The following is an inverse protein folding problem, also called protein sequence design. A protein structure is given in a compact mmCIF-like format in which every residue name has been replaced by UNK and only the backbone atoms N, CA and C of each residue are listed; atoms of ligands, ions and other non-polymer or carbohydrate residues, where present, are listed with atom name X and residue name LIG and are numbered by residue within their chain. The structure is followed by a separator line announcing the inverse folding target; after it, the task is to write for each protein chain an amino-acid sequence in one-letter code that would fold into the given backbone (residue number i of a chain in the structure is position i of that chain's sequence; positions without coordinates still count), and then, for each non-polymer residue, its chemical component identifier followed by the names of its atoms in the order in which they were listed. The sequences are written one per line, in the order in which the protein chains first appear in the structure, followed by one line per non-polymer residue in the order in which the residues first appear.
data_IF_936169249174
#
_entry.id   IF_936169249174
#
_cell.length_a   1.000
_cell.length_b   1.000
_cell.length_c   1.000
_cell.angle_alpha   90.00
_cell.angle_beta   90.00
_cell.angle_gamma   90.00
#
_symmetry.space_group_name_H-M   'P 1'
#
loop_
_entity.id
_entity.type
_entity.pdbx_description
1 polymer ?
#
# COMPACT_ATOMS: atom_id res chain seq x y z
N UNK A 1 1.89 -26.17 8.02
CA UNK A 1 2.44 -24.80 6.64
C UNK A 1 1.07 -24.12 5.97
N UNK A 2 1.23 -22.89 5.56
CA UNK A 2 0.46 -22.40 4.54
C UNK A 2 -0.25 -23.19 3.76
N UNK A 3 -1.61 -22.94 3.77
CA UNK A 3 -2.77 -23.44 2.47
C UNK A 3 -2.39 -22.66 1.29
N UNK A 4 -2.12 -22.81 -0.20
CA UNK A 4 -2.11 -22.51 -1.28
C UNK A 4 -3.15 -21.48 -1.45
N UNK A 5 -4.01 -21.46 -1.11
CA UNK A 5 -5.15 -20.52 -0.98
C UNK A 5 -4.68 -18.93 -0.33
N UNK A 6 -4.76 -19.77 1.29
CA UNK A 6 -4.36 -18.92 2.31
C UNK A 6 -2.97 -17.74 1.72
N UNK A 7 -2.28 -18.41 1.37
CA UNK A 7 -0.50 -17.95 0.64
C UNK A 7 -1.01 -16.73 -0.34
N UNK A 8 -1.86 -17.24 -0.99
CA UNK A 8 -2.27 -16.54 -2.32
C UNK A 8 -3.14 -15.30 -1.79
N UNK A 9 -3.82 -15.47 -1.15
CA UNK A 9 -4.93 -14.60 -0.44
C UNK A 9 -3.99 -13.33 0.66
N UNK A 10 -2.69 -13.70 1.32
CA UNK A 10 -1.54 -13.31 1.80
C UNK A 10 -1.07 -11.94 0.86
N UNK A 11 -0.51 -12.75 -0.05
CA UNK A 11 0.17 -12.05 -0.99
C UNK A 11 -0.79 -11.06 -1.59
N UNK A 12 -1.48 -11.69 -2.05
CA UNK A 12 -2.99 -10.24 -2.33
C UNK A 12 -2.74 -9.21 -1.37
N UNK A 13 -3.41 -9.75 -0.45
CA UNK A 13 -3.28 -8.28 1.07
C UNK A 13 -1.89 -7.19 0.73
N UNK A 14 -0.90 -8.39 0.74
CA UNK A 14 -0.17 -7.41 0.96
C UNK A 14 0.37 -6.48 0.23
N UNK A 15 0.41 -7.13 -1.10
CA UNK A 15 -0.17 -6.24 -2.49
C UNK A 15 -0.86 -4.64 -2.46
N UNK A 16 -1.71 -5.23 -1.48
CA UNK A 16 -2.96 -3.92 -1.81
C UNK A 16 -2.68 -2.99 -0.68
N UNK A 17 -1.91 -3.48 -0.02
CA UNK A 17 -1.49 -2.56 1.38
C UNK A 17 -0.49 -1.99 0.40
N UNK A 18 0.21 -2.37 -0.09
CA UNK A 18 1.35 -1.38 -0.54
C UNK A 18 1.17 -0.73 -1.58
N UNK A 19 -0.11 -0.68 -2.46
CA UNK A 19 -0.73 -0.29 -3.60
C UNK A 19 -1.24 0.82 -2.50
N UNK A 20 -1.87 1.18 -1.51
CA UNK A 20 -2.74 1.88 -1.04
C UNK A 20 -1.46 2.72 -0.92
N UNK A 21 -0.61 2.32 -0.19
CA UNK A 21 0.63 3.15 0.25
C UNK A 21 0.82 4.01 -0.59
N UNK A 22 1.14 3.79 -1.99
CA UNK A 22 1.54 4.39 -3.15
C UNK A 22 0.45 5.52 -3.65
N UNK A 23 -1.00 5.36 -3.23
CA UNK A 23 -2.07 5.90 -3.78
C UNK A 23 -2.25 7.22 -2.38
N UNK A 24 -1.91 6.61 -1.66
CA UNK A 24 -2.34 7.61 -0.09
C UNK A 24 -1.16 8.90 -0.40
N UNK A 25 0.44 8.27 -1.22
CA UNK A 25 1.01 9.49 -1.42
C UNK A 25 0.32 10.16 -2.73
N UNK A 26 0.28 9.41 -3.67
CA UNK A 26 -0.65 10.53 -4.44
C UNK A 26 -1.59 11.69 -4.40
N UNK A 27 -2.47 11.29 -3.45
CA UNK A 27 -3.24 12.03 -3.11
C UNK A 27 -2.39 12.90 -1.81
N UNK A 28 -1.46 12.56 -1.00
CA UNK A 28 -0.83 13.82 -0.43
C UNK A 28 -0.48 14.85 -1.66
N UNK A 29 0.29 14.32 -2.68
CA UNK A 29 1.00 15.03 -3.47
C UNK A 29 -0.25 16.05 -4.31
N UNK A 30 -1.29 15.41 -4.70
CA UNK A 30 -2.52 16.66 -5.20
C UNK A 30 -2.82 17.82 -3.90
N UNK A 31 -2.88 17.06 -2.39
CA UNK A 31 -3.27 18.08 -1.66
C UNK A 31 -2.02 19.01 -1.40
N UNK A 32 -0.78 18.98 -1.46
CA UNK A 32 0.04 19.94 -1.41
C UNK A 32 -0.05 20.60 -2.59
N UNK A 33 -0.01 20.16 -3.94
CA UNK A 33 -0.31 20.77 -4.88
C UNK A 33 -1.74 22.09 -5.04
N UNK A 34 -2.86 21.59 -4.13
CA UNK A 34 -3.63 22.14 -4.11
C UNK A 34 -3.62 23.55 -2.60
N UNK A 35 -2.99 23.49 -1.99
CA UNK A 35 -2.54 24.09 -0.54
C UNK A 35 -3.42 23.60 0.69
N UNK A 36 -3.75 22.15 0.30
CA UNK A 36 -4.44 21.59 1.29
C UNK A 36 -3.46 20.43 2.37
N UNK A 37 -2.48 21.50 3.23
CA UNK A 37 -1.42 20.66 3.96
C UNK A 37 -1.69 19.94 5.26
N UNK A 38 -2.78 20.45 5.53
CA UNK A 38 -3.38 19.21 6.66
C UNK A 38 -3.97 17.87 6.23
N UNK A 39 -4.29 17.73 5.26
CA UNK A 39 -4.70 16.89 4.23
C UNK A 39 -3.53 15.81 3.76
N UNK A 40 -2.66 17.09 3.08
CA UNK A 40 -1.13 16.37 2.81
C UNK A 40 -0.52 15.41 3.79
N UNK A 41 -0.18 15.45 5.27
CA UNK A 41 0.50 15.25 6.17
C UNK A 41 -0.57 14.16 6.71
N UNK A 42 -1.38 14.14 6.61
CA UNK A 42 -2.65 13.17 6.69
C UNK A 42 -2.61 12.33 5.96
N UNK A 43 -2.62 12.37 5.03
CA UNK A 43 -2.06 11.08 3.29
C UNK A 43 -0.99 10.67 3.74
N UNK A 44 0.29 11.32 3.84
CA UNK A 44 1.81 11.12 4.26
C UNK A 44 1.45 10.15 5.69
N UNK A 45 1.30 10.06 6.69
CA UNK A 45 1.10 9.31 7.57
C UNK A 45 0.02 7.85 7.29
N UNK A 46 -0.91 7.71 6.54
CA UNK A 46 -1.38 6.72 6.25
C UNK A 46 -0.70 5.97 5.14
N UNK A 47 0.19 6.51 4.43
CA UNK A 47 1.03 5.81 3.48
C UNK A 47 2.42 5.44 4.41
N UNK A 48 2.11 5.68 5.39
CA UNK A 48 3.04 5.21 6.39
C UNK A 48 2.49 3.72 6.77
N UNK A 49 1.56 3.65 7.43
CA UNK A 49 0.59 2.93 8.17
C UNK A 49 0.34 1.65 7.17
N UNK A 50 0.03 2.01 6.03
CA UNK A 50 -0.16 0.94 5.17
C UNK A 50 1.34 0.08 4.51
N UNK A 51 2.51 0.68 4.75
CA UNK A 51 3.50 -0.10 4.30
C UNK A 51 4.07 -0.40 5.64
N UNK A 52 3.66 -0.50 6.81
CA UNK A 52 3.91 -0.78 7.90
C UNK A 52 3.07 -2.01 7.64
N UNK A 53 1.77 -2.13 7.49
CA UNK A 53 0.64 -3.20 7.50
C UNK A 53 0.97 -4.00 6.12
N UNK A 54 1.32 -4.03 5.15
CA UNK A 54 2.48 -4.95 4.17
C UNK A 54 3.73 -5.00 4.46
N UNK A 55 4.53 -4.40 5.40
CA UNK A 55 5.84 -5.44 6.24
C UNK A 55 5.29 -6.47 6.88
N UNK A 56 4.25 -6.21 7.80
CA UNK A 56 3.60 -7.62 8.67
C UNK A 56 3.37 -8.15 8.24
N UNK A 57 2.65 -8.35 6.72
CA UNK A 57 1.91 -9.65 5.76
C UNK A 57 3.26 -10.27 5.81
N UNK A 58 4.01 -9.53 4.70
CA UNK A 58 5.61 -9.64 4.29
C UNK A 58 6.41 -10.89 5.17
N UNK A 59 6.32 -10.13 6.34
CA UNK A 59 7.21 -11.06 7.88
C UNK A 59 6.21 -12.21 8.09
N UNK A 60 5.31 -11.85 8.44
CA UNK A 60 4.40 -13.41 8.41
C UNK A 60 4.67 -14.55 7.31
N UNK A 61 4.55 -14.28 6.21
CA UNK A 61 4.40 -15.43 5.25
C UNK A 61 5.75 -15.76 5.45
N UNK A 62 7.19 -15.23 5.46
CA UNK A 62 8.13 -15.42 5.49
C UNK A 62 8.60 -16.51 6.61
N UNK A 63 8.28 -15.88 7.80
CA UNK A 63 8.34 -16.72 9.28
C UNK A 63 7.59 -17.82 9.24
N UNK A 64 6.50 -18.21 8.26
CA UNK A 64 5.70 -19.63 8.07
C UNK A 64 6.61 -20.30 7.00
N UNK A 65 7.54 -20.28 6.82
CA UNK A 65 8.75 -21.10 5.40
C UNK A 65 7.66 -20.83 3.99
N UNK A 66 7.49 -19.72 3.97
CA UNK A 66 6.61 -19.70 2.86
C UNK A 66 7.62 -18.07 2.03
N UNK A 67 7.51 -18.28 0.90
CA UNK A 67 7.72 -16.92 0.03
C UNK A 67 6.94 -15.83 -0.22
N UNK A 68 6.95 -14.69 0.20
CA UNK A 68 6.31 -13.58 -0.10
C UNK A 68 6.84 -13.13 -1.55
N UNK A 69 5.58 -13.07 -1.91
CA UNK A 69 5.68 -12.45 -3.40
C UNK A 69 5.19 -11.35 -3.66
N UNK A 70 5.83 -10.25 -4.42
CA UNK A 70 5.67 -8.76 -5.15
C UNK A 70 4.85 -9.01 -5.89
N UNK A 71 3.95 -8.24 -6.79
CA UNK A 71 3.50 -7.93 -7.88
C UNK A 71 4.26 -6.42 -8.42
N UNK A 72 3.84 -6.70 -9.67
CA UNK A 72 3.97 -5.06 -10.16
C UNK A 72 3.18 -4.65 -10.45
N UNK A 73 3.15 -3.19 -9.98
CA UNK A 73 2.01 -2.54 -9.61
C UNK A 73 1.85 -1.61 -11.25
N UNK A 74 0.86 -1.89 -11.36
CA UNK A 74 0.68 -1.05 -13.03
C UNK A 74 0.58 0.53 -12.46
N UNK A 75 1.02 1.19 -13.40
CA UNK A 75 1.89 2.71 -12.68
C UNK A 75 0.78 3.61 -13.38
N UNK A 76 -1.07 3.61 -13.36
CA UNK A 76 -1.87 4.51 -13.85
C UNK A 76 -1.51 5.54 -13.11
N UNK A 77 -1.05 6.40 -14.10
CA UNK A 77 -1.25 8.28 -13.27
C UNK A 77 -2.49 8.37 -12.88
N UNK A 78 -2.70 8.83 -11.12
CA UNK A 78 -3.64 8.68 -9.99
C UNK A 78 -3.34 10.28 -10.55
N UNK A 79 -4.97 10.59 -11.14
CA UNK A 79 -5.00 12.04 -10.99
C UNK A 79 -6.22 12.41 -10.40
N UNK A 80 -6.21 13.01 -9.34
CA UNK A 80 -7.07 14.20 -8.83
C UNK A 80 -7.96 15.42 -9.41
N UNK A 81 -9.07 15.75 -9.02
CA UNK A 81 -9.54 16.89 -9.42
C UNK A 81 -10.48 17.64 -8.67
N UNK A 82 -10.46 19.10 -8.64
CA UNK A 82 -11.67 19.31 -7.25
C UNK A 82 -12.60 19.83 -8.73
N UNK A 83 -13.76 19.26 -8.23
CA UNK A 83 -14.94 19.59 -8.26
C UNK A 83 -14.90 21.19 -8.74
#
# INVERSE_FOLDING_TARGET
MLSKNLLEALNDQMNHEYFAAHAYMAMAAYCDKESYEGFANFFIQQAKEERFHGQKIYNYINDRGAHAESEQFQHQKLTFQAY
#
